data_IF_947338707394
#
_entry.id   IF_947338707394
#
_cell.length_a   1.000
_cell.length_b   1.000
_cell.length_c   1.000
_cell.angle_alpha   90.00
_cell.angle_beta   90.00
_cell.angle_gamma   90.00
#
_symmetry.space_group_name_H-M   'P 1'
#
loop_
_entity.id
_entity.type
_entity.pdbx_description
1 polymer ?
#
# COMPACT_ATOMS: atom_id res chain seq x y z
N UNK A 1 -8.61 -4.62 -2.02
CA UNK A 1 -9.26 -4.53 -1.30
C UNK A 1 -10.30 -5.46 -1.35
N UNK A 2 -10.89 -6.41 -2.45
CA UNK A 2 -11.32 -7.38 -2.19
C UNK A 2 -10.62 -8.68 -1.79
N UNK A 3 -9.57 -8.63 -2.80
CA UNK A 3 -8.13 -9.95 -2.47
C UNK A 3 -7.73 -9.81 -1.31
N UNK A 4 -8.18 -8.73 -0.12
CA UNK A 4 -7.50 -9.25 1.36
C UNK A 4 -8.82 -9.71 2.33
N UNK A 5 -10.28 -9.16 1.99
CA UNK A 5 -11.62 -9.39 2.56
C UNK A 5 -11.43 -10.89 2.06
N UNK A 6 -11.27 -11.40 1.56
CA UNK A 6 -11.26 -12.81 0.99
C UNK A 6 -10.35 -13.98 1.90
N UNK A 7 -9.87 -13.20 2.48
CA UNK A 7 -8.50 -13.64 3.36
C UNK A 7 -8.75 -13.65 4.58
N UNK A 8 -8.49 -12.34 4.97
CA UNK A 8 -8.47 -12.03 6.70
C UNK A 8 -10.34 -11.20 6.64
N UNK A 9 -10.27 -11.20 8.03
CA UNK A 9 -11.96 -10.29 8.49
C UNK A 9 -11.33 -9.31 9.29
N UNK A 10 -12.09 -8.02 8.93
CA UNK A 10 -11.54 -6.89 9.31
C UNK A 10 -12.50 -5.98 10.21
N UNK A 11 -12.48 -5.51 11.80
CA UNK A 11 -13.84 -4.97 12.49
C UNK A 11 -14.50 -3.87 11.06
N UNK A 12 -13.71 -3.23 10.22
CA UNK A 12 -14.58 -2.06 9.02
C UNK A 12 -13.28 -2.51 7.93
N UNK A 13 -13.88 -2.11 6.72
CA UNK A 13 -13.08 -2.01 5.39
C UNK A 13 -13.61 -0.35 4.93
N UNK A 14 -12.55 0.71 4.88
CA UNK A 14 -12.89 1.66 4.15
C UNK A 14 -12.79 1.90 2.95
N UNK A 15 -13.66 2.45 2.21
CA UNK A 15 -13.28 2.95 0.58
C UNK A 15 -13.13 4.14 0.42
N UNK A 16 -12.00 5.00 0.60
CA UNK A 16 -11.65 6.61 0.74
C UNK A 16 -12.08 7.25 -0.98
N UNK A 17 -13.25 7.84 -1.65
CA UNK A 17 -13.50 8.32 -2.80
C UNK A 17 -13.66 9.49 -2.89
N UNK A 18 -13.72 10.37 -3.67
CA UNK A 18 -14.86 11.30 -4.43
C UNK A 18 -15.45 11.16 -4.91
N UNK A 19 -15.82 10.35 -5.99
CA UNK A 19 -17.38 9.74 -6.36
C UNK A 19 -18.08 10.08 -5.47
N UNK A 20 -19.28 10.58 -5.68
CA UNK A 20 -20.66 11.13 -4.99
C UNK A 20 -21.26 9.48 -4.64
N UNK A 21 -21.64 8.91 -3.81
CA UNK A 21 -22.10 7.81 -3.65
C UNK A 21 -23.33 8.04 -3.07
N UNK A 22 -24.32 8.97 -3.41
CA UNK A 22 -25.95 9.14 -3.31
C UNK A 22 -26.67 8.18 -4.22
N UNK A 23 -25.69 7.65 -5.27
CA UNK A 23 -26.09 6.32 -5.94
C UNK A 23 -25.05 5.08 -5.41
N UNK A 24 -24.94 4.20 -4.94
CA UNK A 24 -24.03 2.94 -5.12
C UNK A 24 -22.73 2.78 -6.40
N UNK A 25 -21.70 3.12 -5.80
CA UNK A 25 -20.68 3.23 -6.48
C UNK A 25 -20.85 1.30 -6.85
N UNK A 26 -21.11 1.44 -8.61
CA UNK A 26 -21.29 0.15 -8.94
C UNK A 26 -20.23 -0.35 -8.64
N UNK A 27 -20.43 -1.89 -8.43
CA UNK A 27 -19.34 -3.11 -8.36
C UNK A 27 -18.56 -2.81 -6.83
N UNK A 28 -19.16 -1.91 -5.55
CA UNK A 28 -18.52 -2.05 -4.66
C UNK A 28 -19.06 -2.97 -3.57
N UNK A 29 -18.39 -4.46 -3.47
CA UNK A 29 -19.24 -4.96 -2.35
C UNK A 29 -19.61 -4.76 -0.47
N UNK A 30 -20.76 -5.00 -0.43
CA UNK A 30 -21.47 -4.18 0.74
C UNK A 30 -21.01 -4.34 1.97
N UNK A 31 -19.98 -5.45 2.33
CA UNK A 31 -18.70 -5.41 3.96
C UNK A 31 -17.90 -4.03 3.12
N UNK A 32 -17.48 -3.20 2.54
CA UNK A 32 -16.79 -2.35 2.40
C UNK A 32 -17.54 -0.91 2.12
N UNK A 33 -17.46 -0.19 3.29
CA UNK A 33 -18.13 0.88 3.69
C UNK A 33 -16.89 1.64 2.78
N UNK A 34 -18.09 2.64 1.89
CA UNK A 34 -17.61 4.28 1.30
C UNK A 34 -17.59 5.43 2.18
N UNK A 35 -16.51 5.71 1.84
CA UNK A 35 -16.02 7.32 2.74
C UNK A 35 -16.05 8.54 1.99
N UNK A 36 -17.03 9.24 1.91
CA UNK A 36 -16.65 10.26 0.66
C UNK A 36 -15.62 11.52 1.23
N UNK A 37 -14.51 11.44 0.87
CA UNK A 37 -13.68 12.70 0.55
C UNK A 37 -13.40 13.31 -0.53
N UNK A 38 -12.39 14.92 -0.56
CA UNK A 38 -12.20 15.75 -0.99
C UNK A 38 -11.21 14.57 -2.59
N UNK A 39 -11.29 15.23 -3.94
CA UNK A 39 -10.42 14.94 -4.71
C UNK A 39 -8.93 14.87 -4.55
N UNK A 40 -8.46 13.71 -3.90
CA UNK A 40 -7.03 13.52 -4.21
C UNK A 40 -5.88 13.78 -5.57
N UNK A 41 -5.62 14.27 -5.99
CA UNK A 41 -5.13 15.33 -7.19
C UNK A 41 -3.68 14.99 -7.53
N UNK A 42 -2.65 14.32 -6.18
CA UNK A 42 -1.25 14.58 -6.17
C UNK A 42 -0.72 13.48 -4.65
N UNK A 43 0.33 12.93 -5.27
CA UNK A 43 0.98 12.05 -4.08
C UNK A 43 1.31 13.24 -2.58
N UNK A 44 1.65 14.19 -2.92
CA UNK A 44 1.11 15.14 -1.72
C UNK A 44 -0.15 15.04 -0.78
N UNK A 45 -1.10 15.40 -1.57
CA UNK A 45 -2.97 15.58 -1.41
C UNK A 45 -3.10 14.17 -0.48
N UNK A 46 -2.41 13.26 -1.44
CA UNK A 46 -3.22 11.77 -0.21
C UNK A 46 -1.91 11.85 1.12
N UNK A 47 -0.62 12.32 1.30
CA UNK A 47 0.38 12.00 2.49
C UNK A 47 -0.47 12.78 3.00
N UNK A 48 -0.58 14.43 2.87
CA UNK A 48 -1.80 15.64 3.75
C UNK A 48 -3.03 14.41 4.11
N UNK A 49 -3.67 13.84 3.33
CA UNK A 49 -4.62 12.92 4.01
C UNK A 49 -4.48 12.02 5.19
N UNK A 50 -3.44 11.64 4.76
CA UNK A 50 -2.90 10.14 5.74
C UNK A 50 -2.48 10.57 7.00
N UNK A 51 -1.74 11.98 6.96
CA UNK A 51 -1.16 12.63 8.24
C UNK A 51 -2.16 13.36 9.25
N UNK A 52 -3.13 14.07 9.00
CA UNK A 52 -4.03 15.05 8.94
C UNK A 52 -5.76 14.29 9.08
N UNK A 53 -6.24 13.77 8.41
CA UNK A 53 -7.46 13.08 8.33
C UNK A 53 -7.71 11.90 8.55
N UNK A 54 -6.95 11.04 8.17
CA UNK A 54 -7.02 9.19 8.05
C UNK A 54 -7.88 9.39 9.34
N UNK A 55 -7.07 9.63 10.71
CA UNK A 55 -7.16 9.12 11.88
C UNK A 55 -8.84 9.52 12.91
N UNK A 56 -9.63 10.40 11.53
CA UNK A 56 -11.02 10.96 12.25
C UNK A 56 -11.71 10.05 11.31
N UNK A 57 -10.96 8.52 11.17
CA UNK A 57 -12.32 7.82 10.29
C UNK A 57 -11.71 6.25 11.08
N UNK A 58 -10.80 6.45 11.80
CA UNK A 58 -9.99 4.90 12.35
C UNK A 58 -10.80 4.62 14.00
N UNK A 59 -11.51 3.15 13.88
CA UNK A 59 -12.58 2.96 15.05
C UNK A 59 -11.38 2.42 16.18
N UNK A 60 -10.69 1.44 15.88
CA UNK A 60 -9.54 0.45 16.17
C UNK A 60 -8.71 0.90 16.46
N UNK A 61 -7.37 -0.06 17.52
CA UNK A 61 -6.35 -0.11 17.87
C UNK A 61 -5.51 0.58 16.59
N UNK A 62 -5.67 -0.68 15.61
CA UNK A 62 -4.83 -0.49 14.56
C UNK A 62 -5.75 -0.45 12.92
N UNK A 63 -5.12 0.40 12.06
CA UNK A 63 -5.31 0.22 10.72
C UNK A 63 -4.86 -0.56 9.59
N UNK A 64 -5.04 -1.29 9.35
CA UNK A 64 -4.04 -1.97 7.69
C UNK A 64 -4.33 -0.92 6.50
N UNK A 65 -3.65 0.10 5.91
CA UNK A 65 -3.54 0.72 4.84
C UNK A 65 -3.28 0.01 4.01
N UNK A 66 -4.23 -0.35 2.74
CA UNK A 66 -3.65 -0.33 1.07
C UNK A 66 -3.77 0.47 0.07
N UNK A 67 -2.68 0.09 -0.51
CA UNK A 67 -3.30 0.90 -2.07
C UNK A 67 -3.42 0.06 -3.21
N UNK A 68 -3.80 0.61 -4.80
CA UNK A 68 -3.86 -0.25 -5.52
C UNK A 68 -3.51 -1.08 -5.88
N UNK A 69 -1.99 -1.56 -5.63
CA UNK A 69 -0.51 -2.21 -5.79
C UNK A 69 0.09 -2.37 -4.67
N UNK A 70 -1.15 -3.12 -3.88
CA UNK A 70 -0.59 -3.76 -2.49
C UNK A 70 -1.33 -4.40 -1.48
N UNK A 71 -1.73 -5.37 -1.32
CA UNK A 71 -2.17 -6.72 -0.73
C UNK A 71 -1.66 -7.45 -0.21
N UNK A 72 -2.78 -8.29 0.69
CA UNK A 72 -2.58 -9.68 1.58
C UNK A 72 -2.30 -10.60 0.62
N UNK A 73 -0.45 -11.52 0.56
CA UNK A 73 -0.28 -11.86 -0.30
C UNK A 73 -0.60 -13.40 0.51
N UNK A 74 -0.54 -13.70 1.69
CA UNK A 74 -0.50 -15.29 2.12
C UNK A 74 -1.15 -14.38 3.66
N UNK A 75 -2.26 -15.19 4.13
CA UNK A 75 -3.07 -14.45 5.80
C UNK A 75 -2.65 -15.66 6.37
N UNK A 76 -2.07 -16.42 6.11
CA UNK A 76 -1.39 -17.53 7.08
C UNK A 76 0.00 -17.38 7.62
N UNK A 77 0.60 -15.95 6.64
CA UNK A 77 1.54 -15.47 7.57
C UNK A 77 1.58 -14.47 8.58
N UNK A 78 0.16 -14.12 8.66
CA UNK A 78 0.14 -12.86 9.77
C UNK A 78 0.66 -13.56 11.08
N UNK A 79 1.37 -12.40 11.55
CA UNK A 79 2.31 -12.81 13.07
C UNK A 79 1.04 -11.86 14.12
N UNK A 80 0.64 -12.08 15.06
CA UNK A 80 0.16 -11.20 16.02
C UNK A 80 1.23 -10.16 16.74
N UNK A 81 2.68 -10.60 16.66
CA UNK A 81 3.66 -9.66 16.67
C UNK A 81 3.55 -8.33 16.20
N UNK A 82 3.00 -8.40 14.45
CA UNK A 82 2.63 -6.94 14.13
C UNK A 82 1.76 -6.09 14.99
N UNK A 83 1.18 -6.29 16.11
CA UNK A 83 -0.17 -5.09 16.81
C UNK A 83 0.61 -4.88 18.02
N UNK A 84 2.21 -5.33 17.92
CA UNK A 84 3.22 -5.00 18.96
C UNK A 84 3.85 -3.38 19.08
N UNK A 85 3.59 -3.28 17.07
CA UNK A 85 4.03 -1.91 17.13
C UNK A 85 3.49 -0.80 16.53
N UNK A 86 3.76 -0.25 16.88
CA UNK A 86 3.05 1.20 15.84
C UNK A 86 2.52 1.68 14.18
N UNK A 87 4.18 1.40 13.92
CA UNK A 87 4.26 1.36 12.78
C UNK A 87 4.76 -0.04 12.25
N UNK A 88 4.84 -0.26 11.19
CA UNK A 88 4.99 -1.26 10.12
C UNK A 88 4.73 -1.70 9.00
N UNK A 89 5.44 -1.41 7.79
CA UNK A 89 5.39 -1.79 6.36
C UNK A 89 6.21 -2.48 6.12
N UNK A 90 6.61 -2.11 4.75
CA UNK A 90 8.07 -3.00 3.87
C UNK A 90 9.37 -2.45 4.40
N UNK A 91 10.26 -2.69 4.51
CA UNK A 91 11.71 -2.15 4.49
C UNK A 91 12.47 -1.46 3.18
N UNK A 92 12.66 -0.80 4.02
CA UNK A 92 13.69 0.42 2.54
C UNK A 92 15.23 -0.17 2.58
N UNK A 93 15.41 -1.10 1.71
CA UNK A 93 16.92 -1.59 1.39
C UNK A 93 17.87 -0.48 1.24
N UNK A 94 17.77 0.82 0.83
CA UNK A 94 18.39 2.09 0.36
C UNK A 94 19.03 2.56 1.80
N UNK A 95 18.88 2.09 3.02
CA UNK A 95 18.93 2.46 4.57
C UNK A 95 19.83 1.61 5.08
N UNK A 96 20.24 2.43 6.33
CA UNK A 96 21.09 0.98 7.39
C UNK A 96 21.25 1.59 8.44
N UNK A 97 20.83 2.95 8.83
CA UNK A 97 20.50 3.74 10.31
C UNK A 97 19.91 3.70 11.14
N UNK A 98 18.65 2.57 11.17
CA UNK A 98 17.97 2.22 12.09
C UNK A 98 16.86 2.71 12.16
N UNK A 99 16.70 3.49 10.44
CA UNK A 99 15.39 3.90 10.63
C UNK A 99 14.39 3.49 8.89
N UNK A 100 14.92 2.03 8.85
CA UNK A 100 14.76 1.59 7.44
C UNK A 100 13.14 1.23 6.92
N UNK A 101 12.67 0.85 8.21
CA UNK A 101 10.96 0.50 8.37
C UNK A 101 10.08 1.55 7.81
N UNK A 102 9.47 1.31 6.94
CA UNK A 102 8.57 2.61 5.91
C UNK A 102 7.51 1.56 5.41
N UNK A 103 7.36 2.37 4.17
CA UNK A 103 6.31 1.91 3.07
C UNK A 103 4.92 2.29 3.50
N UNK A 104 4.39 3.48 2.61
CA UNK A 104 3.09 3.91 3.17
C UNK A 104 2.08 3.07 2.41
N UNK A 105 2.15 2.27 1.69
CA UNK A 105 1.10 1.64 0.67
C UNK A 105 0.77 0.30 0.87
N UNK A 106 1.49 -0.15 1.90
CA UNK A 106 0.99 -1.26 2.37
C UNK A 106 1.85 -1.42 4.09
N UNK A 107 0.92 -1.09 4.79
CA UNK A 107 0.77 -0.92 6.16
C UNK A 107 0.38 -1.04 7.12
N UNK A 108 0.65 -1.22 8.21
CA UNK A 108 0.19 -1.31 9.30
C UNK A 108 0.28 0.00 10.54
N UNK A 109 -0.54 0.48 10.96
CA UNK A 109 -0.13 1.62 11.78
C UNK A 109 -1.41 1.65 12.55
N UNK A 110 -0.85 1.99 14.21
CA UNK A 110 -1.74 2.35 15.03
C UNK A 110 -2.22 3.79 15.05
N UNK A 111 -3.73 3.70 15.98
CA UNK A 111 -4.69 4.78 15.70
C UNK A 111 -3.62 5.80 16.88
N UNK A 112 -3.07 5.42 17.62
CA UNK A 112 -2.10 6.98 18.65
C UNK A 112 -1.17 7.27 17.66
N UNK A 113 -0.23 6.56 17.11
CA UNK A 113 0.47 7.32 15.90
C UNK A 113 0.10 7.96 15.22
N UNK A 114 -0.98 8.06 13.97
CA UNK A 114 -2.13 8.74 13.22
C UNK A 114 -2.75 9.84 14.26
N UNK A 115 -3.15 9.88 15.44
CA UNK A 115 -2.82 10.86 16.62
C UNK A 115 -1.81 12.04 16.48
N UNK A 116 -0.68 11.41 16.98
CA UNK A 116 0.61 11.93 17.01
C UNK A 116 1.00 12.84 15.91
N UNK A 117 0.72 12.44 14.79
CA UNK A 117 1.18 13.08 13.51
C UNK A 117 0.97 14.40 13.56
N UNK A 118 -0.70 14.61 14.22
CA UNK A 118 -1.24 16.01 14.47
C UNK A 118 -0.80 16.57 15.25
N UNK A 119 0.23 16.30 16.31
CA UNK A 119 1.04 17.02 17.54
C UNK A 119 1.74 18.28 17.27
N UNK A 120 1.46 19.18 17.67
CA UNK A 120 2.50 20.45 17.46
C UNK A 120 3.99 20.17 17.72
N UNK A 121 4.26 20.19 16.55
CA UNK A 121 6.45 19.84 16.54
C UNK A 121 6.21 18.41 14.87
N UNK A 122 5.46 17.94 14.88
CA UNK A 122 5.26 16.92 13.93
C UNK A 122 5.39 17.68 12.46
N UNK A 123 6.66 17.18 12.01
CA UNK A 123 7.06 17.92 10.40
C UNK A 123 6.38 17.13 9.38
N UNK A 124 4.90 17.89 8.99
CA UNK A 124 4.39 16.76 7.60
C UNK A 124 4.75 16.98 6.25
N UNK A 125 5.31 16.26 5.82
CA UNK A 125 5.68 16.34 4.39
C UNK A 125 4.93 15.10 3.40
N UNK A 126 5.28 15.20 2.26
CA UNK A 126 5.27 14.56 1.41
C UNK A 126 6.86 13.52 1.62
N UNK A 127 6.75 12.30 1.14
CA UNK A 127 5.86 11.38 1.24
C UNK A 127 5.79 11.16 2.75
N UNK A 128 4.54 10.50 3.37
CA UNK A 128 3.90 10.47 4.29
C UNK A 128 4.68 9.49 5.08
N UNK A 129 5.60 8.42 4.79
CA UNK A 129 6.27 7.29 5.25
C UNK A 129 7.57 7.98 5.59
N UNK A 130 8.05 8.49 4.90
CA UNK A 130 9.74 9.28 5.34
C UNK A 130 8.85 10.43 6.51
N UNK A 131 8.34 11.23 5.96
CA UNK A 131 7.62 11.91 7.71
C UNK A 131 7.87 11.36 8.80
N UNK A 132 7.15 10.09 8.37
CA UNK A 132 6.83 9.09 9.89
C UNK A 132 8.09 8.52 10.39
N UNK A 133 8.22 7.73 9.25
CA UNK A 133 9.52 6.63 9.94
C UNK A 133 10.68 7.07 9.87
N UNK A 134 11.14 8.45 9.67
CA UNK A 134 12.65 9.37 9.41
C UNK A 134 12.16 10.38 9.73
N UNK A 135 12.06 11.62 8.92
CA UNK A 135 11.62 12.92 9.71
C UNK A 135 11.08 13.07 11.04
N UNK A 136 10.56 12.69 12.06
CA UNK A 136 9.94 12.49 12.85
C UNK A 136 9.86 10.99 13.98
N UNK A 137 10.91 10.44 13.84
CA UNK A 137 10.92 9.21 14.24
C UNK A 137 11.44 9.49 15.98
N UNK A 138 12.46 10.05 15.89
CA UNK A 138 13.00 10.20 17.00
C UNK A 138 12.16 11.31 17.93
N UNK A 139 10.84 12.21 17.20
CA UNK A 139 10.26 12.85 18.06
C UNK A 139 8.81 11.72 18.41
N UNK A 140 8.46 10.71 17.33
CA UNK A 140 7.62 10.00 17.69
C UNK A 140 7.99 8.94 18.89
N UNK A 141 9.18 8.38 18.66
CA UNK A 141 9.73 7.13 19.81
C UNK A 141 9.77 8.10 21.52
N UNK A 142 9.61 9.35 21.11
CA UNK A 142 10.53 10.09 22.74
C UNK A 142 8.78 10.27 23.24
N UNK A 143 7.62 9.93 22.52
CA UNK A 143 6.62 9.69 23.28
C UNK A 143 6.30 8.54 22.95
N UNK A 144 6.76 7.55 22.81
CA UNK A 144 6.72 5.97 23.58
C UNK A 144 5.94 5.03 22.12
N UNK A 145 6.48 5.75 20.98
CA UNK A 145 5.98 5.12 19.87
C UNK A 145 6.98 4.21 19.20
N UNK A 146 6.73 2.96 18.43
CA UNK A 146 7.55 1.85 18.49
C UNK A 146 7.47 1.52 16.33
N UNK A 147 8.30 1.18 16.78
CA UNK A 147 8.68 0.76 14.84
C UNK A 147 9.36 -0.56 14.71
N UNK A 148 8.25 -1.52 14.07
CA UNK A 148 8.80 -2.55 13.85
C UNK A 148 10.71 -2.71 13.94
N UNK A 149 11.16 -3.91 13.51
CA UNK A 149 12.68 -4.23 13.15
C UNK A 149 12.82 -4.99 11.94
N UNK A 150 13.55 -4.55 11.30
CA UNK A 150 13.62 -4.94 9.59
C UNK A 150 13.06 -6.53 9.60
N UNK A 151 13.78 -7.65 10.35
CA UNK A 151 13.13 -8.83 9.80
C UNK A 151 11.86 -8.82 10.44
N UNK A 152 11.34 -8.13 10.88
CA UNK A 152 9.53 -8.44 11.32
C UNK A 152 9.03 -7.80 9.81
N UNK A 153 9.52 -6.43 9.72
CA UNK A 153 9.14 -5.88 8.45
C UNK A 153 8.76 -6.73 7.11
N UNK A 154 9.96 -7.62 7.09
CA UNK A 154 10.08 -8.22 5.72
C UNK A 154 9.44 -9.46 5.90
N UNK A 155 9.24 -10.02 7.13
CA UNK A 155 7.74 -10.95 7.01
C UNK A 155 6.13 -10.32 6.67
N UNK A 156 5.94 -8.77 7.55
CA UNK A 156 5.12 -8.34 7.20
C UNK A 156 4.78 -8.00 5.91
N UNK A 157 5.54 -7.46 4.78
CA UNK A 157 5.40 -6.75 3.43
C UNK A 157 6.63 -6.95 2.37
N UNK A 158 6.39 -7.42 1.27
CA UNK A 158 7.41 -7.54 0.40
C UNK A 158 7.21 -6.07 -0.79
N UNK A 159 8.47 -5.46 -0.66
CA UNK A 159 8.33 -4.73 -1.60
C UNK A 159 9.93 -4.58 -2.62
N UNK A 160 10.60 -3.52 -2.37
CA UNK A 160 12.05 -3.33 -2.75
C UNK A 160 13.06 -4.90 -2.26
N UNK A 161 12.89 -4.68 -0.57
CA UNK A 161 13.38 -6.08 -0.15
C UNK A 161 11.82 -6.88 0.34
N UNK A 162 12.28 -7.81 1.19
CA UNK A 162 11.79 -8.97 1.49
C UNK A 162 11.43 -10.03 0.14
N UNK A 163 10.59 -11.37 0.99
CA UNK A 163 10.27 -12.11 0.00
C UNK A 163 8.87 -12.56 -0.09
N UNK A 164 8.09 -11.93 -1.46
CA UNK A 164 6.48 -12.10 -1.56
C UNK A 164 5.68 -13.54 -1.28
N UNK A 165 6.64 -14.19 -1.23
CA UNK A 165 6.10 -15.60 -1.38
C UNK A 165 6.32 -16.04 0.20
N UNK A 166 7.33 -15.60 1.03
CA UNK A 166 7.14 -15.21 2.61
C UNK A 166 6.18 -14.11 3.70
N UNK A 167 6.12 -13.07 2.55
CA UNK A 167 5.40 -11.91 3.58
C UNK A 167 3.66 -12.16 3.10
N UNK A 168 3.33 -11.96 4.91
CA UNK A 168 1.51 -11.53 4.99
C UNK A 168 1.20 -10.72 3.48
N UNK A 169 2.07 -9.18 3.21
CA UNK A 169 1.13 -8.73 2.13
C UNK A 169 2.86 -8.29 1.56
N UNK A 170 2.45 -7.15 0.09
CA UNK A 170 3.65 -6.67 -0.34
C UNK A 170 2.87 -5.19 -1.09
N UNK A 171 3.57 -4.42 -1.47
CA UNK A 171 3.76 -3.34 -2.05
C UNK A 171 4.40 -3.22 -3.39
N UNK A 172 3.84 -2.54 -4.33
CA UNK A 172 4.07 -1.97 -5.36
C UNK A 172 3.89 -2.80 -6.60
N UNK A 173 3.14 -2.14 -7.68
CA UNK A 173 2.85 -2.83 -8.93
C UNK A 173 3.59 -3.84 -9.86
N UNK A 174 4.96 -3.83 -9.18
CA UNK A 174 5.72 -4.87 -10.04
C UNK A 174 6.06 -6.31 -9.10
N UNK A 175 5.50 -6.32 -8.27
CA UNK A 175 4.68 -7.76 -7.72
C UNK A 175 3.65 -8.44 -7.80
N UNK A 176 2.67 -7.08 -8.62
CA UNK A 176 1.51 -7.95 -8.59
C UNK A 176 1.20 -9.43 -9.83
N UNK A 177 2.09 -9.26 -10.86
CA UNK A 177 2.56 -10.24 -11.66
C UNK A 177 2.63 -11.64 -10.84
N UNK A 178 3.83 -11.38 -10.29
CA UNK A 178 3.96 -12.58 -9.29
C UNK A 178 3.31 -13.35 -8.05
N UNK A 179 2.36 -12.24 -7.64
CA UNK A 179 1.45 -12.71 -6.34
C UNK A 179 -0.01 -13.23 -6.98
N UNK A 180 -0.48 -12.10 -8.17
CA UNK A 180 -1.51 -12.55 -8.55
C UNK A 180 -1.91 -13.07 -9.68
N UNK A 181 -0.68 -13.61 -10.24
CA UNK A 181 -0.49 -14.24 -11.62
C UNK A 181 -0.94 -12.94 -12.35
N UNK A 182 -0.17 -13.21 -13.82
CA UNK A 182 -0.61 -12.84 -15.28
C UNK A 182 -1.48 -12.33 -15.95
N UNK A 183 -2.52 -13.36 -16.04
CA UNK A 183 -3.68 -13.03 -16.33
C UNK A 183 -4.52 -12.28 -15.57
N UNK A 184 -4.43 -12.11 -13.90
CA UNK A 184 -5.61 -11.11 -13.25
C UNK A 184 -4.99 -10.09 -13.10
N UNK A 185 -3.69 -9.97 -13.16
CA UNK A 185 -2.32 -8.65 -13.63
C UNK A 185 -3.10 -8.06 -14.34
N UNK A 186 -3.10 -8.82 -15.71
CA UNK A 186 -3.22 -8.30 -16.80
C UNK A 186 -4.95 -7.60 -16.85
N UNK A 187 -6.11 -8.27 -16.12
CA UNK A 187 -7.29 -8.04 -16.26
C UNK A 187 -6.98 -6.37 -15.77
N UNK A 188 -6.70 -6.24 -14.49
CA UNK A 188 -6.31 -4.81 -13.84
C UNK A 188 -5.25 -3.54 -14.51
N UNK A 189 -4.61 -4.07 -15.15
CA UNK A 189 -4.01 -3.48 -16.12
C UNK A 189 -4.61 -2.46 -17.13
N UNK A 190 -5.71 -3.71 -18.04
CA UNK A 190 -6.44 -2.47 -19.07
C UNK A 190 -7.85 -1.81 -18.40
N UNK A 191 -7.79 -2.50 -17.25
CA UNK A 191 -8.95 -1.17 -16.41
C UNK A 191 -8.12 -0.27 -15.75
N UNK A 192 -7.27 0.58 -15.41
CA UNK A 192 -6.44 1.45 -15.21
C UNK A 192 -6.75 2.35 -16.23
N UNK A 193 -7.10 3.56 -15.43
CA UNK A 193 -7.82 5.06 -15.59
C UNK A 193 -5.91 5.87 -15.84
N UNK A 194 -4.92 5.34 -14.94
CA UNK A 194 -3.72 6.30 -15.06
C UNK A 194 -2.30 5.01 -15.15
N UNK A 195 -1.77 5.28 -15.92
CA UNK A 195 -0.83 4.41 -15.85
C UNK A 195 0.60 4.36 -15.73
N UNK A 196 0.95 5.79 -15.16
CA UNK A 196 1.96 6.50 -14.91
C UNK A 196 3.09 5.59 -13.79
N UNK A 197 2.31 4.84 -13.06
CA UNK A 197 3.13 4.23 -12.35
C UNK A 197 4.19 2.98 -12.84
N UNK A 198 3.35 2.44 -13.76
CA UNK A 198 3.95 1.60 -14.78
C UNK A 198 5.26 1.92 -15.03
N UNK A 199 5.52 3.17 -15.47
CA UNK A 199 6.95 3.66 -16.06
C UNK A 199 8.21 3.43 -15.58
N UNK A 200 8.55 3.53 -14.03
CA UNK A 200 9.57 2.68 -13.60
C UNK A 200 9.91 1.60 -13.80
N UNK A 201 8.81 0.48 -13.79
CA UNK A 201 9.49 -0.78 -13.41
C UNK A 201 8.93 -1.80 -14.42
N UNK A 202 8.40 -0.96 -15.83
CA UNK A 202 7.74 -1.28 -17.06
C UNK A 202 8.88 -2.30 -17.63
N UNK A 203 9.83 -2.74 -17.66
CA UNK A 203 10.93 -3.67 -17.90
C UNK A 203 10.71 -4.88 -17.18
N UNK A 204 10.13 -4.91 -15.79
CA UNK A 204 10.20 -5.76 -14.68
C UNK A 204 9.10 -6.38 -15.39
N UNK A 205 7.89 -5.24 -15.42
CA UNK A 205 6.53 -5.71 -15.34
C UNK A 205 6.09 -6.48 -16.83
N UNK A 206 6.96 -6.23 -17.71
CA UNK A 206 6.94 -6.77 -19.16
C UNK A 206 7.13 -8.24 -19.33
N UNK A 207 8.70 -8.59 -18.22
CA UNK A 207 8.95 -9.67 -18.37
C UNK A 207 8.38 -10.76 -17.85
N UNK A 208 7.62 -10.36 -16.56
CA UNK A 208 6.77 -11.13 -15.66
C UNK A 208 5.13 -11.49 -16.30
N UNK A 209 4.56 -10.41 -17.19
CA UNK A 209 3.34 -10.69 -17.82
C UNK A 209 4.04 -11.59 -19.45
N UNK A 210 5.14 -11.71 -19.71
CA UNK A 210 5.45 -12.50 -21.02
C UNK A 210 5.10 -14.14 -20.64
N UNK A 211 5.37 -14.59 -19.20
CA UNK A 211 4.93 -16.22 -19.09
C UNK A 211 3.64 -16.06 -19.05
N UNK A 212 3.56 -17.50 -19.17
CA UNK A 212 2.10 -18.42 -19.08
C UNK A 212 1.46 -18.49 -20.42
N UNK A 213 0.50 -19.20 -20.48
CA UNK A 213 -0.58 -19.28 -21.73
C UNK A 213 -0.92 -17.65 -22.28
N UNK A 214 -0.76 -17.31 -23.32
CA UNK A 214 -0.98 -15.74 -24.37
C UNK A 214 -0.15 -14.61 -23.65
N UNK A 215 1.13 -15.10 -22.74
CA UNK A 215 2.07 -14.25 -21.95
C UNK A 215 2.88 -12.88 -23.38
N UNK A 216 3.50 -13.80 -24.43
CA UNK A 216 3.92 -13.06 -25.49
C UNK A 216 2.52 -12.17 -26.26
N UNK A 217 1.19 -12.46 -26.37
CA UNK A 217 0.31 -11.21 -26.69
C UNK A 217 0.05 -10.43 -25.87
N UNK A 218 0.53 -10.63 -24.71
CA UNK A 218 0.40 -9.52 -23.49
C UNK A 218 1.70 -8.89 -23.27
N UNK A 219 2.47 -9.37 -23.46
CA UNK A 219 4.29 -8.65 -23.70
C UNK A 219 3.80 -7.48 -25.24
N UNK A 220 3.75 -8.31 -26.68
CA UNK A 220 4.00 -7.41 -27.47
C UNK A 220 2.78 -6.07 -27.01
N UNK A 221 1.66 -6.42 -26.72
CA UNK A 221 0.81 -5.49 -26.42
C UNK A 221 1.22 -4.25 -25.72
N UNK A 222 1.84 -4.78 -24.19
CA UNK A 222 2.03 -3.87 -23.39
C UNK A 222 3.45 -2.97 -24.16
N UNK A 223 4.38 -3.31 -25.07
CA UNK A 223 5.01 -3.01 -25.68
C UNK A 223 4.79 -1.92 -26.88
N UNK A 224 3.63 -2.51 -28.00
CA UNK A 224 3.68 -1.20 -28.42
C UNK A 224 2.61 -0.54 -27.75
N UNK A 225 2.00 -0.65 -26.72
CA UNK A 225 1.59 0.80 -26.15
C UNK A 225 2.51 1.47 -25.18
N UNK A 226 4.11 1.35 -24.81
CA UNK A 226 4.79 2.00 -24.76
C UNK A 226 5.28 2.68 -26.27
N UNK A 227 5.63 2.61 -27.10
CA UNK A 227 5.76 2.97 -28.36
C UNK A 227 5.06 4.08 -28.59
N UNK A 228 3.27 3.73 -28.60
CA UNK A 228 2.95 4.86 -28.90
C UNK A 228 2.42 6.13 -27.65
N UNK A 229 3.32 6.08 -26.70
CA UNK A 229 2.90 6.47 -25.63
C UNK A 229 1.52 6.80 -25.05
N UNK A 230 1.39 5.96 -24.93
CA UNK A 230 0.10 5.19 -23.97
C UNK A 230 0.34 4.90 -22.58
N UNK A 231 1.71 4.29 -22.49
CA UNK A 231 2.22 4.52 -21.31
C UNK A 231 3.62 5.39 -20.53
#
# INVERSE_FOLDING_TARGET
MEACLAQAEFAEALLFTHLDTSGTVPDVPEDIRIVPIDQLRSSEAYSQFILSRLVDHIRTEHCLIVQWDGHIADASQWDDAFLDYDYIGASWPQFDDGHEVGNGGFSLRSRRLLEACRADGFKAHHPEDIAIGRTNRDFLEAQGMTFAPVELANRFAAERAGDPDAAFGYHGVFLMPHVLGGERFWSIFRNLDDRATLRPDFKTILRAVAGGKGGIRRAISLAARRVLGLL
#
